data_IF_788014171052
#
_entry.id   IF_788014171052
#
_cell.length_a   1.000
_cell.length_b   1.000
_cell.length_c   1.000
_cell.angle_alpha   90.00
_cell.angle_beta   90.00
_cell.angle_gamma   90.00
#
_symmetry.space_group_name_H-M   'P 1'
#
loop_
_entity.id
_entity.type
_entity.pdbx_description
1 polymer ?
#
# COMPACT_ATOMS: atom_id res chain seq x y z
N UNK A 1 -25.35 3.01 -19.12
CA UNK A 1 -25.83 1.98 -18.78
C UNK A 1 -24.10 2.05 -18.41
N UNK A 2 -23.38 1.92 -17.40
CA UNK A 2 -21.93 2.04 -17.09
C UNK A 2 -21.88 0.16 -17.23
N UNK A 3 -20.73 -0.41 -17.73
CA UNK A 3 -21.23 -1.86 -18.54
C UNK A 3 -20.30 -2.68 -17.26
N UNK A 4 -21.64 -3.27 -16.99
CA UNK A 4 -21.29 -4.83 -16.08
C UNK A 4 -20.03 -5.22 -16.39
N UNK A 5 -19.86 -5.32 -17.95
CA UNK A 5 -18.39 -5.91 -17.88
C UNK A 5 -17.01 -5.01 -17.84
N UNK A 6 -17.41 -3.83 -17.51
CA UNK A 6 -15.66 -3.49 -16.78
C UNK A 6 -15.63 -3.72 -15.32
N UNK A 7 -16.53 -3.82 -14.81
CA UNK A 7 -16.46 -4.30 -13.18
C UNK A 7 -15.80 -5.43 -12.76
N UNK A 8 -16.73 -6.31 -13.89
CA UNK A 8 -16.00 -7.70 -13.92
C UNK A 8 -14.90 -8.40 -14.12
N UNK A 9 -14.52 -7.25 -15.16
CA UNK A 9 -12.93 -7.44 -15.85
C UNK A 9 -11.66 -6.80 -14.58
N UNK A 10 -12.36 -5.45 -14.08
CA UNK A 10 -11.47 -5.04 -12.93
C UNK A 10 -11.46 -6.22 -11.97
N UNK A 11 -12.40 -6.58 -11.62
CA UNK A 11 -12.24 -7.59 -10.31
C UNK A 11 -11.29 -8.55 -10.56
N UNK A 12 -11.83 -9.31 -11.70
CA UNK A 12 -11.23 -10.51 -12.54
C UNK A 12 -9.38 -10.48 -12.31
N UNK A 13 -9.23 -8.72 -12.66
CA UNK A 13 -7.89 -8.95 -12.97
C UNK A 13 -7.09 -8.38 -11.51
N UNK A 14 -7.88 -8.13 -10.62
CA UNK A 14 -7.37 -7.41 -8.80
C UNK A 14 -7.25 -9.15 -8.71
N UNK A 15 -7.72 -9.71 -8.90
CA UNK A 15 -8.01 -11.15 -8.17
C UNK A 15 -6.71 -11.89 -8.84
N UNK A 16 -6.56 -11.84 -9.99
CA UNK A 16 -4.94 -12.78 -10.93
C UNK A 16 -3.66 -12.03 -10.23
N UNK A 17 -3.79 -10.28 -10.57
CA UNK A 17 -2.69 -9.68 -10.27
C UNK A 17 -2.06 -10.00 -8.51
N UNK A 18 -3.39 -9.95 -7.55
CA UNK A 18 -3.04 -10.53 -5.83
C UNK A 18 -2.46 -11.87 -5.78
N UNK A 19 -2.86 -13.27 -6.82
CA UNK A 19 -2.60 -13.78 -6.74
C UNK A 19 -0.64 -14.28 -6.92
N UNK A 20 -0.35 -13.49 -8.87
CA UNK A 20 0.88 -13.55 -9.34
C UNK A 20 1.78 -12.89 -8.30
N UNK A 21 1.36 -11.80 -7.48
CA UNK A 21 2.09 -10.95 -6.32
C UNK A 21 2.39 -11.53 -5.17
N UNK A 22 1.41 -12.14 -5.01
CA UNK A 22 1.90 -13.34 -3.77
C UNK A 22 2.45 -14.15 -4.08
N UNK A 23 2.33 -14.77 -5.23
CA UNK A 23 3.50 -15.83 -5.76
C UNK A 23 5.13 -15.25 -5.72
N UNK A 24 5.00 -14.15 -6.61
CA UNK A 24 6.31 -13.13 -6.59
C UNK A 24 7.06 -13.33 -5.00
N UNK A 25 6.23 -12.51 -3.80
CA UNK A 25 6.07 -12.67 -2.88
C UNK A 25 7.11 -13.61 -2.43
N UNK A 26 6.50 -14.78 -2.43
CA UNK A 26 6.59 -15.99 -1.93
C UNK A 26 8.02 -16.64 -2.49
N UNK A 27 8.56 -16.34 -3.87
CA UNK A 27 9.75 -16.78 -4.74
C UNK A 27 10.43 -16.13 -3.99
N UNK A 28 10.19 -14.44 -3.93
CA UNK A 28 11.13 -13.34 -2.94
C UNK A 28 12.03 -14.14 -1.93
N UNK A 29 10.90 -14.45 -0.91
CA UNK A 29 11.57 -14.64 -0.13
C UNK A 29 11.92 -16.37 0.21
N UNK A 30 11.94 -17.03 -0.77
CA UNK A 30 12.79 -18.66 -0.94
C UNK A 30 14.28 -17.99 -1.85
N UNK A 31 14.20 -17.24 -2.50
CA UNK A 31 15.49 -16.86 -2.98
C UNK A 31 16.83 -16.22 -2.19
N UNK A 32 16.05 -15.05 -1.46
CA UNK A 32 16.73 -13.94 -0.95
C UNK A 32 16.97 -14.84 0.90
N UNK A 33 15.97 -15.46 1.12
CA UNK A 33 15.79 -15.82 2.35
C UNK A 33 14.97 -14.43 3.14
N UNK A 34 14.83 -14.77 4.22
CA UNK A 34 13.48 -13.91 5.45
C UNK A 34 14.64 -12.81 5.57
N UNK A 35 15.55 -13.16 5.79
CA UNK A 35 16.95 -11.53 6.31
C UNK A 35 17.11 -10.80 5.37
N UNK A 36 17.42 -11.62 3.96
CA UNK A 36 17.89 -10.78 2.99
C UNK A 36 16.46 -10.11 2.00
N UNK A 37 15.32 -10.12 2.22
CA UNK A 37 14.19 -9.72 2.03
C UNK A 37 13.70 -8.68 2.94
N UNK A 38 13.90 -8.56 4.09
CA UNK A 38 13.42 -7.32 5.14
C UNK A 38 14.74 -6.19 4.49
N UNK A 39 16.04 -6.90 4.38
CA UNK A 39 17.28 -5.75 4.22
C UNK A 39 16.75 -5.01 3.13
N UNK A 40 15.89 -5.61 1.79
CA UNK A 40 15.71 -4.87 0.77
C UNK A 40 14.33 -3.71 0.78
N UNK A 41 14.33 -2.47 1.35
CA UNK A 41 12.85 -1.56 1.44
C UNK A 41 12.34 -1.58 0.25
N UNK A 42 12.16 -2.02 -0.67
CA UNK A 42 11.33 -2.10 -1.81
C UNK A 42 10.68 -3.38 -1.89
N UNK A 43 11.30 -4.87 -1.30
CA UNK A 43 10.76 -6.02 -1.18
C UNK A 43 9.98 -5.75 -0.09
N UNK A 44 10.07 -5.67 0.99
CA UNK A 44 9.52 -5.18 1.98
C UNK A 44 8.03 -3.96 1.76
N UNK A 45 8.71 -3.15 1.32
CA UNK A 45 7.22 -2.31 0.87
C UNK A 45 6.03 -3.23 -0.37
N UNK A 46 6.69 -4.20 -0.86
CA UNK A 46 6.12 -4.91 -2.25
C UNK A 46 5.39 -5.97 -0.94
N UNK A 47 6.00 -6.25 -0.13
CA UNK A 47 5.22 -7.47 0.84
C UNK A 47 4.25 -7.07 1.68
N UNK A 48 4.47 -5.87 2.21
CA UNK A 48 3.14 -5.12 2.82
C UNK A 48 1.84 -4.71 1.75
N UNK A 49 2.20 -5.09 0.59
CA UNK A 49 1.28 -4.24 -0.54
C UNK A 49 0.59 -5.94 -0.08
N UNK A 50 0.94 -6.88 -0.41
CA UNK A 50 0.50 -7.92 -0.78
C UNK A 50 -0.13 -8.45 0.44
N UNK A 51 0.37 -8.12 1.64
CA UNK A 51 -0.75 -8.41 3.47
C UNK A 51 -1.92 -7.35 3.15
N UNK A 52 -1.87 -6.12 2.53
CA UNK A 52 -3.04 -5.33 2.45
C UNK A 52 -3.66 -5.64 1.43
N UNK A 53 -3.40 -6.68 0.38
CA UNK A 53 -4.28 -6.65 -0.43
C UNK A 53 -5.13 -8.29 0.22
N UNK A 54 -4.77 -9.11 0.45
CA UNK A 54 -4.99 -10.29 1.43
C UNK A 54 -5.84 -9.96 2.38
N UNK A 55 -5.59 -8.74 3.41
CA UNK A 55 -6.88 -8.66 4.35
C UNK A 55 -7.76 -8.08 4.16
N UNK A 56 -7.64 -7.04 2.77
CA UNK A 56 -8.64 -6.53 2.36
C UNK A 56 -9.68 -7.50 1.68
N UNK A 57 -9.24 -8.33 0.68
CA UNK A 57 -10.58 -9.38 0.55
C UNK A 57 -10.47 -10.36 1.53
N UNK A 58 -10.53 -10.42 2.64
CA UNK A 58 -10.84 -11.36 3.72
C UNK A 58 -11.92 -10.19 4.58
N UNK A 59 -11.46 -8.99 4.87
CA UNK A 59 -12.71 -8.36 4.75
C UNK A 59 -13.61 -7.35 4.34
N UNK A 60 -13.59 -7.83 2.81
CA UNK A 60 -14.84 -7.39 2.23
C UNK A 60 -15.60 -9.08 2.09
N UNK A 61 -15.12 -9.98 2.30
CA UNK A 61 -15.90 -11.02 2.53
C UNK A 61 -16.54 -11.10 3.65
N UNK A 62 -15.94 -10.41 4.53
CA UNK A 62 -16.59 -11.13 6.09
C UNK A 62 -17.89 -9.58 6.58
N UNK A 63 -17.36 -8.59 5.95
CA UNK A 63 -18.48 -7.42 5.60
C UNK A 63 -19.89 -7.76 4.91
N UNK A 64 -19.75 -8.70 3.92
CA UNK A 64 -21.04 -9.15 3.06
C UNK A 64 -21.82 -10.04 4.13
N UNK A 65 -20.68 -10.57 4.87
CA UNK A 65 -21.81 -11.74 5.54
C UNK A 65 -22.42 -11.57 6.74
N UNK A 66 -21.57 -10.34 7.76
CA UNK A 66 -22.05 -9.29 9.11
C UNK A 66 -23.25 -8.42 8.66
N UNK A 67 -23.95 -8.25 7.41
CA UNK A 67 -24.72 -7.50 7.23
C UNK A 67 -26.29 -7.57 7.93
N UNK A 68 -26.22 -8.63 9.01
CA UNK A 68 -27.36 -8.78 9.96
C UNK A 68 -27.46 -8.58 11.46
N UNK A 69 -26.41 -7.80 11.80
CA UNK A 69 -26.31 -7.70 13.03
C UNK A 69 -25.23 -5.95 13.19
N UNK A 70 -26.15 -5.29 12.54
CA UNK A 70 -26.14 -3.85 13.02
C UNK A 70 -26.95 -3.65 14.53
N UNK A 71 -26.34 -3.95 15.61
CA UNK A 71 -27.27 -3.66 16.91
C UNK A 71 -25.62 -3.91 18.28
N UNK A 72 -24.47 -3.63 17.69
CA UNK A 72 -24.14 -3.60 18.80
C UNK A 72 -22.41 -2.32 19.18
N UNK A 73 -22.28 -1.12 18.93
CA UNK A 73 -21.21 -0.25 19.30
C UNK A 73 -19.87 -0.65 18.66
N UNK A 74 -19.66 -0.73 16.85
CA UNK A 74 -18.30 -0.94 16.83
C UNK A 74 -18.22 0.16 15.54
N UNK A 75 -17.94 1.60 16.10
CA UNK A 75 -17.61 2.81 15.54
C UNK A 75 -16.20 2.98 14.73
N UNK A 76 -15.30 1.71 15.69
CA UNK A 76 -14.04 1.78 14.72
C UNK A 76 -13.50 1.06 14.16
N UNK A 77 -14.11 -0.57 13.88
CA UNK A 77 -13.93 -1.41 12.90
C UNK A 77 -13.87 -0.53 11.49
N UNK A 78 -15.67 -0.70 11.48
CA UNK A 78 -15.60 0.24 10.20
C UNK A 78 -15.29 1.56 9.84
N UNK A 79 -14.70 2.18 10.25
CA UNK A 79 -13.83 3.69 10.06
C UNK A 79 -12.45 3.08 9.34
N UNK A 80 -11.51 1.94 10.59
CA UNK A 80 -10.29 1.73 9.92
C UNK A 80 -10.72 0.82 8.61
N UNK A 81 -11.63 -0.05 8.03
CA UNK A 81 -11.98 -0.91 7.34
C UNK A 81 -11.99 0.20 5.92
N UNK A 82 -12.83 1.66 6.41
CA UNK A 82 -12.67 2.20 5.22
C UNK A 82 -11.50 3.07 5.05
N UNK A 83 -10.50 3.23 5.93
CA UNK A 83 -8.60 3.52 5.62
C UNK A 83 -7.86 2.46 4.89
N UNK A 84 -8.44 1.40 4.78
CA UNK A 84 -7.39 -0.21 4.57
C UNK A 84 -8.05 0.18 2.97
N UNK A 85 -9.34 0.55 2.77
CA UNK A 85 -9.80 0.75 1.08
C UNK A 85 -8.96 1.43 0.14
N UNK A 86 -8.60 2.99 1.04
CA UNK A 86 -7.67 4.02 0.42
C UNK A 86 -6.17 3.39 0.38
N UNK A 87 -5.72 2.67 1.07
CA UNK A 87 -4.26 1.98 0.89
C UNK A 87 -4.15 0.85 -0.71
N UNK A 88 -5.73 0.56 -0.81
CA UNK A 88 -5.29 -0.03 -2.41
C UNK A 88 -4.83 0.65 -3.37
N UNK A 89 -4.93 2.50 -3.16
CA UNK A 89 -4.00 3.30 -4.56
C UNK A 89 -2.83 3.18 -4.26
N UNK A 90 -2.14 2.25 -3.28
CA UNK A 90 -0.77 2.36 -3.67
C UNK A 90 -0.86 0.91 -4.40
N UNK A 91 -1.06 0.10 -4.59
CA UNK A 91 -1.08 -0.66 -5.77
C UNK A 91 -1.27 -0.51 -7.26
N UNK A 92 -1.92 0.38 -7.29
CA UNK A 92 -1.06 1.22 -8.45
C UNK A 92 0.05 2.02 -8.56
N UNK A 93 0.83 2.37 -7.43
CA UNK A 93 2.11 2.72 -7.56
C UNK A 93 2.73 1.68 -8.02
N UNK A 94 2.69 0.75 -7.83
CA UNK A 94 3.16 -1.07 -8.11
C UNK A 94 3.36 -1.36 -9.19
N UNK A 95 1.85 -0.77 -10.15
CA UNK A 95 1.81 -1.19 -11.21
C UNK A 95 2.23 -0.22 -12.03
N UNK A 96 2.81 0.79 -11.75
CA UNK A 96 3.51 2.16 -12.53
C UNK A 96 4.82 2.02 -11.94
N UNK A 97 6.02 1.15 -12.14
CA UNK A 97 7.35 1.40 -11.95
C UNK A 97 7.90 2.59 -12.52
N UNK A 98 7.45 3.61 -13.09
CA UNK A 98 8.13 5.04 -13.74
C UNK A 98 7.59 5.52 -12.35
N UNK A 99 6.65 5.84 -11.99
CA UNK A 99 6.46 6.61 -10.44
C UNK A 99 6.39 6.62 -9.55
N UNK A 100 6.94 4.71 -9.45
CA UNK A 100 8.39 4.38 -8.21
C UNK A 100 9.64 5.26 -8.30
N UNK A 101 9.75 4.81 -9.64
CA UNK A 101 11.07 5.86 -9.69
C UNK A 101 11.32 7.17 -9.30
N UNK A 102 10.09 7.74 -9.96
CA UNK A 102 10.11 9.33 -9.73
C UNK A 102 10.21 9.80 -8.49
N UNK A 103 8.92 8.85 -7.33
CA UNK A 103 9.16 9.15 -5.79
C UNK A 103 10.65 9.11 -5.53
N UNK A 104 10.80 8.25 -5.58
CA UNK A 104 12.29 7.67 -5.22
C UNK A 104 13.45 8.64 -5.40
N UNK A 105 13.82 9.12 -6.89
CA UNK A 105 14.41 10.71 -7.37
C UNK A 105 14.26 11.42 -6.50
N UNK A 106 12.84 11.92 -6.09
CA UNK A 106 12.06 13.00 -5.46
C UNK A 106 12.35 12.81 -4.39
N UNK A 107 12.37 11.66 -3.31
CA UNK A 107 12.77 11.96 -1.91
C UNK A 107 14.70 11.79 -1.99
N UNK A 108 15.24 11.48 -3.19
CA UNK A 108 16.45 11.78 -2.75
C UNK A 108 16.82 13.29 -2.98
N UNK A 109 16.37 13.89 -3.54
CA UNK A 109 16.38 15.29 -3.62
C UNK A 109 15.93 15.84 -2.69
N UNK A 110 14.97 15.24 -2.01
CA UNK A 110 14.21 16.06 0.02
C UNK A 110 15.65 16.20 0.73
N UNK A 111 16.39 15.04 0.22
CA UNK A 111 17.46 15.11 1.70
C UNK A 111 18.26 16.16 1.43
N UNK A 112 18.96 16.66 -0.17
CA UNK A 112 19.75 18.04 0.09
C UNK A 112 18.80 19.09 0.48
N UNK A 113 17.30 19.26 0.15
CA UNK A 113 16.42 20.44 0.68
C UNK A 113 16.17 20.36 1.79
N UNK A 114 16.74 19.01 2.60
CA UNK A 114 16.05 18.81 3.72
C UNK A 114 17.58 19.35 4.75
N UNK A 115 18.30 19.50 4.19
CA UNK A 115 19.92 20.51 4.87
C UNK A 115 19.88 21.74 4.74
N UNK A 116 19.38 22.35 3.21
CA UNK A 116 18.52 23.83 3.08
C UNK A 116 17.79 24.03 4.34
N UNK A 117 16.81 23.46 4.74
CA UNK A 117 15.49 23.51 5.36
C UNK A 117 16.24 23.90 7.15
N UNK A 118 16.89 22.42 7.12
CA UNK A 118 17.71 22.83 8.34
C UNK A 118 18.91 24.10 8.78
N UNK A 119 19.42 24.26 7.83
CA UNK A 119 20.09 26.07 7.82
C UNK A 119 19.49 27.24 7.68
N UNK A 120 18.22 27.15 7.27
CA UNK A 120 16.88 28.09 7.76
C UNK A 120 16.53 28.08 9.11
N UNK A 121 16.33 27.04 9.45
CA UNK A 121 15.96 27.05 10.99
C UNK A 121 17.12 27.26 11.75
N UNK A 122 18.29 26.92 11.60
CA UNK A 122 19.13 27.57 12.30
C UNK A 122 19.79 29.29 12.63
N UNK A 123 19.49 29.64 10.93
CA UNK A 123 19.09 31.12 11.15
C UNK A 123 18.30 31.28 11.89
N UNK A 124 17.17 31.02 11.66
CA UNK A 124 15.68 31.86 12.17
C UNK A 124 15.62 31.94 14.21
N UNK A 125 16.78 30.45 14.18
CA UNK A 125 16.40 30.48 15.70
C UNK A 125 17.91 31.24 16.59
N UNK A 126 18.94 31.84 15.43
CA UNK A 126 20.08 32.76 16.23
C UNK A 126 19.62 34.11 16.17
N UNK A 127 18.57 34.60 14.69
CA UNK A 127 18.55 35.79 14.70
C UNK A 127 17.03 36.45 15.38
N UNK A 128 16.41 35.26 15.64
CA UNK A 128 15.48 35.51 17.09
C UNK A 128 15.80 35.94 18.08
#
# INVERSE_FOLDING_TARGET
MEPETLTIIVETSNYIFSAVFAIEMLLKIIAEGPFGYISNGFNVFDGVIVILSVVEMYESYSTATNVVDQQAGQGSGLSVLRTFRLLRILKLVRFMPQLRRQLFVMLRTMDNVAIFFSLLILFIFIFR
#
